data_IF_093354671304
#
_entry.id   IF_093354671304
#
_cell.length_a   1.000
_cell.length_b   1.000
_cell.length_c   1.000
_cell.angle_alpha   90.00
_cell.angle_beta   90.00
_cell.angle_gamma   90.00
#
_symmetry.space_group_name_H-M   'P 1'
#
loop_
_entity.id
_entity.type
_entity.pdbx_description
1 polymer ?
#
# COMPACT_ATOMS: atom_id res chain seq x y z
N UNK A 1 9.70 -25.56 5.52
CA UNK A 1 8.52 -24.51 5.64
C UNK A 1 7.91 -23.96 4.24
N UNK A 2 8.45 -24.50 3.18
CA UNK A 2 7.72 -23.60 1.73
C UNK A 2 6.25 -24.65 1.86
N UNK A 3 6.54 -26.05 2.04
CA UNK A 3 5.29 -27.04 1.72
C UNK A 3 4.21 -26.53 3.06
N UNK A 4 4.44 -26.69 4.23
CA UNK A 4 4.15 -26.16 5.53
C UNK A 4 3.25 -24.37 5.00
N UNK A 5 3.77 -23.51 4.21
CA UNK A 5 3.41 -22.25 4.02
C UNK A 5 2.18 -22.34 3.24
N UNK A 6 2.68 -23.31 1.78
CA UNK A 6 1.63 -23.76 0.71
C UNK A 6 0.04 -24.48 1.27
N UNK A 7 0.56 -25.29 2.16
CA UNK A 7 -0.29 -25.88 2.72
C UNK A 7 -1.83 -25.06 3.71
N UNK A 8 -0.61 -24.64 4.45
CA UNK A 8 -1.74 -22.98 5.56
C UNK A 8 -2.67 -22.26 4.97
N UNK A 9 -1.90 -21.87 3.64
CA UNK A 9 -2.60 -20.82 2.90
C UNK A 9 -4.00 -21.27 2.27
N UNK A 10 -3.61 -22.56 1.55
CA UNK A 10 -4.73 -23.65 0.86
C UNK A 10 -5.78 -23.50 2.01
N UNK A 11 -5.37 -24.33 2.82
CA UNK A 11 -6.12 -23.94 4.42
C UNK A 11 -7.09 -22.80 4.80
N UNK A 12 -6.36 -22.04 4.93
CA UNK A 12 -7.35 -20.73 5.14
C UNK A 12 -8.16 -20.22 4.05
N UNK A 13 -7.52 -20.24 2.49
CA UNK A 13 -8.18 -19.72 1.72
C UNK A 13 -9.64 -20.76 1.54
N UNK A 14 -9.71 -21.59 2.24
CA UNK A 14 -11.04 -22.42 1.93
C UNK A 14 -12.02 -21.71 2.97
N UNK A 15 -11.67 -20.89 3.92
CA UNK A 15 -12.28 -20.12 4.89
C UNK A 15 -12.37 -18.82 4.62
N UNK A 16 -11.58 -17.79 3.58
CA UNK A 16 -11.28 -16.81 3.57
C UNK A 16 -11.28 -16.71 1.78
N UNK A 17 -12.34 -16.21 1.17
CA UNK A 17 -12.41 -15.93 -0.33
C UNK A 17 -11.58 -15.00 -0.82
N UNK A 18 -10.91 -14.10 0.17
CA UNK A 18 -10.79 -12.78 0.05
C UNK A 18 -9.28 -13.18 -0.20
N UNK A 19 -8.88 -14.05 0.35
CA UNK A 19 -7.04 -14.14 0.28
C UNK A 19 -6.87 -15.27 -0.79
N UNK A 20 -6.02 -14.10 -1.32
CA UNK A 20 -5.16 -14.47 -2.94
C UNK A 20 -3.58 -14.61 -2.87
N UNK A 21 -3.49 -15.94 -3.50
CA UNK A 21 -2.03 -16.20 -3.56
C UNK A 21 -1.23 -16.86 -4.60
N UNK A 22 -0.49 -16.29 -5.00
CA UNK A 22 0.53 -17.12 -6.24
C UNK A 22 2.02 -17.54 -5.54
N UNK A 23 2.50 -18.47 -5.94
CA UNK A 23 3.85 -19.02 -5.90
C UNK A 23 5.01 -17.80 -6.60
N UNK A 24 5.93 -17.31 -5.81
CA UNK A 24 6.90 -16.22 -6.28
C UNK A 24 8.10 -16.41 -5.54
N UNK A 25 9.20 -16.24 -6.10
CA UNK A 25 10.38 -16.59 -6.32
C UNK A 25 11.81 -15.07 -6.41
N UNK A 26 12.28 -14.97 -4.69
CA UNK A 26 13.37 -13.52 -4.85
C UNK A 26 14.27 -14.30 -4.77
N UNK A 27 15.52 -13.72 -5.39
CA UNK A 27 17.17 -13.58 -5.41
C UNK A 27 17.50 -14.00 -4.30
N UNK A 28 16.70 -12.77 -3.00
CA UNK A 28 17.39 -12.80 -1.83
C UNK A 28 17.02 -13.30 -0.85
N UNK A 29 15.52 -13.64 -1.24
CA UNK A 29 14.13 -14.63 -0.12
C UNK A 29 14.49 -16.26 -0.38
N UNK A 30 14.52 -16.60 -1.80
CA UNK A 30 14.33 -17.68 -1.94
C UNK A 30 12.54 -17.91 -2.28
N UNK A 31 11.93 -18.88 -2.27
CA UNK A 31 10.94 -19.45 -2.64
C UNK A 31 9.93 -18.87 -1.64
N UNK A 32 8.79 -18.60 -1.66
CA UNK A 32 7.90 -17.86 -1.01
C UNK A 32 6.21 -17.74 -1.89
N UNK A 33 5.26 -16.74 -1.25
CA UNK A 33 4.37 -16.35 -1.83
C UNK A 33 3.61 -15.02 -2.33
N UNK A 34 3.34 -14.14 -3.02
CA UNK A 34 2.77 -13.02 -3.50
C UNK A 34 1.37 -13.49 -2.92
N UNK A 35 0.67 -12.82 -2.26
CA UNK A 35 -0.61 -12.73 -1.17
C UNK A 35 -1.39 -11.06 -1.25
N UNK A 36 -2.17 -11.28 -2.11
CA UNK A 36 -3.33 -10.57 -2.27
C UNK A 36 -4.27 -10.31 -0.84
N UNK A 37 -4.71 -8.77 -0.28
CA UNK A 37 -5.62 -8.64 0.85
C UNK A 37 -6.33 -7.93 0.86
N UNK A 38 -7.80 -7.50 1.50
CA UNK A 38 -8.56 -6.77 1.40
C UNK A 38 -8.01 -5.11 1.96
N UNK A 39 -6.88 -5.15 2.85
CA UNK A 39 -6.35 -4.31 3.30
C UNK A 39 -5.42 -4.40 5.11
N UNK A 40 -4.52 -3.89 5.15
CA UNK A 40 -3.76 -4.17 6.40
C UNK A 40 -4.40 -4.77 7.59
N UNK A 41 -5.39 -4.92 7.87
CA UNK A 41 -5.96 -5.54 8.75
C UNK A 41 -6.29 -6.82 8.51
N UNK A 42 -6.71 -7.41 7.29
CA UNK A 42 -6.83 -8.73 6.76
C UNK A 42 -5.17 -9.10 6.61
N UNK A 43 -4.38 -8.53 6.15
CA UNK A 43 -2.66 -9.00 6.14
C UNK A 43 -2.43 -9.22 7.82
N UNK A 44 -2.90 -8.86 8.78
CA UNK A 44 -2.45 -8.92 10.04
C UNK A 44 -2.84 -10.06 10.43
N UNK A 45 -4.25 -10.40 10.60
CA UNK A 45 -5.14 -11.52 10.58
C UNK A 45 -4.52 -12.81 9.95
N UNK A 46 -4.24 -12.51 8.68
CA UNK A 46 -3.35 -13.90 7.97
C UNK A 46 -2.62 -13.98 8.74
N UNK A 47 -1.35 -13.27 8.63
CA UNK A 47 -0.08 -13.33 9.51
C UNK A 47 0.21 -14.07 10.71
N UNK A 48 -0.98 -13.20 11.45
CA UNK A 48 -1.06 -14.11 12.83
C UNK A 48 -1.88 -15.36 12.94
N UNK A 49 -2.27 -15.80 12.26
CA UNK A 49 -2.85 -16.90 11.83
C UNK A 49 -1.82 -18.05 11.52
N UNK A 50 -1.21 -17.43 10.52
CA UNK A 50 0.20 -18.13 10.08
C UNK A 50 0.61 -18.37 11.22
N UNK A 51 1.02 -18.00 11.52
CA UNK A 51 2.22 -17.88 12.73
C UNK A 51 1.75 -18.47 14.07
N UNK A 52 0.74 -18.28 14.65
CA UNK A 52 0.13 -18.70 15.55
C UNK A 52 -0.74 -20.44 15.45
N UNK A 53 -1.37 -20.52 14.51
CA UNK A 53 -2.07 -21.58 14.03
C UNK A 53 -1.38 -22.60 13.69
N UNK A 54 -0.34 -22.41 12.65
CA UNK A 54 0.29 -23.10 11.31
C UNK A 54 1.68 -23.23 12.28
N UNK A 55 2.65 -22.90 13.31
CA UNK A 55 3.71 -22.34 13.79
C UNK A 55 4.43 -21.75 12.89
N UNK A 56 4.27 -21.15 11.66
CA UNK A 56 5.15 -20.66 10.78
C UNK A 56 6.34 -19.38 11.56
N UNK A 57 7.42 -19.42 11.01
CA UNK A 57 8.43 -18.38 10.64
C UNK A 57 8.10 -17.68 9.69
N UNK A 58 7.78 -16.41 9.81
CA UNK A 58 7.20 -15.67 8.36
C UNK A 58 8.50 -14.56 8.29
N UNK A 59 9.17 -14.23 6.82
CA UNK A 59 9.43 -13.06 6.50
C UNK A 59 8.54 -12.94 5.64
N UNK A 60 8.05 -11.29 5.86
CA UNK A 60 6.87 -10.35 4.98
C UNK A 60 7.53 -9.34 4.34
N UNK A 61 7.54 -9.10 3.49
CA UNK A 61 8.27 -7.36 2.85
C UNK A 61 6.64 -6.72 3.01
N UNK A 62 7.24 -5.32 2.51
CA UNK A 62 6.28 -4.37 2.57
C UNK A 62 5.11 -4.33 1.53
N UNK A 63 3.38 -4.28 1.84
CA UNK A 63 2.30 -4.46 0.44
C UNK A 63 2.92 -3.37 0.24
N UNK A 64 2.49 -3.79 -1.01
CA UNK A 64 2.65 -2.35 -2.55
C UNK A 64 0.67 -2.57 -3.05
N UNK A 65 0.28 -1.62 -3.77
CA UNK A 65 -0.90 -1.66 -4.59
C UNK A 65 -0.49 -1.92 -5.81
N UNK A 66 -1.43 -2.37 -6.60
CA UNK A 66 -0.89 -2.63 -8.30
C UNK A 66 -1.41 -1.63 -8.65
N UNK A 67 -0.14 -1.38 -9.82
CA UNK A 67 -0.28 -0.06 -10.42
C UNK A 67 -0.35 -0.34 -12.27
N UNK A 68 -0.65 0.51 -12.99
CA UNK A 68 -0.94 0.13 -14.32
C UNK A 68 0.34 0.83 -14.92
N UNK A 69 1.17 0.09 -15.80
CA UNK A 69 2.41 0.70 -16.67
C UNK A 69 1.29 0.95 -18.00
N UNK A 70 1.32 1.81 -18.55
CA UNK A 70 1.51 2.06 -20.48
C UNK A 70 2.67 2.00 -21.12
N UNK A 71 2.69 1.24 -22.38
CA UNK A 71 3.81 0.53 -22.79
C UNK A 71 4.11 1.32 -24.19
N UNK A 72 4.88 1.95 -25.05
CA UNK A 72 5.11 2.96 -26.04
C UNK A 72 4.66 1.96 -27.40
N UNK A 73 3.95 0.18 -27.17
CA UNK A 73 3.56 0.35 -28.33
C UNK A 73 2.45 -0.20 -28.29
N UNK A 74 1.89 0.32 -26.81
CA UNK A 74 0.42 0.72 -26.57
C UNK A 74 -0.03 -0.72 -26.38
N UNK A 75 0.66 -1.26 -25.48
CA UNK A 75 0.39 -2.46 -23.98
C UNK A 75 0.22 -1.88 -23.07
N UNK A 76 -1.16 -2.38 -22.28
CA UNK A 76 -1.37 -2.34 -20.59
C UNK A 76 -0.59 -3.32 -19.80
N UNK A 77 -0.12 -3.35 -18.96
CA UNK A 77 0.56 -4.33 -17.86
C UNK A 77 0.16 -3.69 -16.95
N UNK A 78 -0.31 -5.57 -15.62
CA UNK A 78 -0.51 -4.83 -14.25
C UNK A 78 0.94 -4.98 -13.53
N UNK A 79 1.46 -4.20 -13.12
CA UNK A 79 2.65 -4.56 -12.13
C UNK A 79 2.16 -4.63 -10.53
N UNK A 80 2.23 -5.70 -10.54
CA UNK A 80 2.18 -6.34 -9.04
C UNK A 80 3.55 -6.07 -8.70
N UNK A 81 4.54 -6.07 -8.86
CA UNK A 81 6.11 -6.83 -8.38
C UNK A 81 6.48 -5.43 -9.32
N UNK A 82 7.02 -4.41 -8.54
CA UNK A 82 8.27 -3.70 -9.17
C UNK A 82 9.80 -4.28 -9.67
N UNK A 83 10.05 -5.58 -8.99
CA UNK A 83 11.37 -5.66 -10.17
C UNK A 83 10.92 -6.12 -11.36
N UNK A 84 9.45 -5.90 -11.95
CA UNK A 84 8.67 -7.18 -12.93
C UNK A 84 8.59 -5.45 -14.05
N UNK A 85 9.23 -3.86 -13.17
CA UNK A 85 8.92 -2.63 -14.32
C UNK A 85 9.94 -2.92 -15.59
N UNK A 86 9.51 -2.86 -16.42
CA UNK A 86 9.82 -2.27 -17.79
C UNK A 86 10.93 -1.29 -17.64
N UNK A 87 11.89 -1.71 -19.03
CA UNK A 87 12.95 -0.47 -19.20
C UNK A 87 12.52 0.72 -19.30
N UNK A 88 12.70 1.74 -18.34
CA UNK A 88 12.43 3.24 -18.95
C UNK A 88 11.87 3.56 -20.36
N UNK A 89 12.64 2.92 -21.47
CA UNK A 89 12.30 3.63 -22.88
C UNK A 89 11.23 2.81 -23.31
N UNK A 90 10.82 1.66 -22.58
CA UNK A 90 9.60 1.14 -23.03
C UNK A 90 8.19 1.66 -22.55
N UNK A 91 8.52 2.59 -21.38
CA UNK A 91 7.11 3.27 -20.34
C UNK A 91 6.69 4.46 -21.49
N UNK A 92 5.99 4.75 -21.94
CA UNK A 92 5.09 5.47 -22.10
C UNK A 92 4.62 6.57 -20.57
N UNK A 93 3.59 6.01 -19.31
CA UNK A 93 3.39 6.20 -18.68
C UNK A 93 2.97 5.27 -18.02
N UNK A 94 2.45 5.83 -16.50
CA UNK A 94 2.19 4.48 -15.44
C UNK A 94 1.04 5.32 -14.61
N UNK A 95 0.06 4.85 -14.03
CA UNK A 95 -1.13 4.99 -13.54
C UNK A 95 -1.08 4.20 -11.99
N UNK A 96 -1.58 4.73 -11.18
CA UNK A 96 -1.63 4.20 -9.46
C UNK A 96 -3.43 4.27 -9.02
N UNK A 97 -3.54 3.50 -8.45
CA UNK A 97 -5.19 3.27 -7.91
C UNK A 97 -5.40 4.34 -7.15
N UNK A 98 -6.56 5.53 -7.28
CA UNK A 98 -7.25 6.15 -6.38
C UNK A 98 -8.11 5.67 -5.60
N UNK A 99 -8.37 6.27 -4.55
CA UNK A 99 -9.57 6.06 -3.65
C UNK A 99 -10.49 7.18 -3.48
N UNK A 100 -12.03 6.96 -3.77
CA UNK A 100 -12.81 8.07 -2.95
C UNK A 100 -13.01 7.92 -1.34
N UNK A 101 -11.98 8.74 -1.03
CA UNK A 101 -12.25 9.10 0.91
C UNK A 101 -12.81 9.59 1.57
N UNK A 102 -13.76 9.31 2.79
CA UNK A 102 -14.72 9.80 2.97
C UNK A 102 -14.41 9.81 4.44
N UNK A 103 -13.73 11.10 5.47
CA UNK A 103 -13.65 11.32 6.89
C UNK A 103 -14.79 12.25 7.46
N UNK A 104 -15.02 11.54 8.63
CA UNK A 104 -15.98 12.18 9.61
C UNK A 104 -15.12 13.00 10.80
N UNK A 105 -15.17 14.27 11.13
CA UNK A 105 -14.56 14.23 12.10
C UNK A 105 -15.37 15.34 13.16
N UNK A 106 -14.47 15.42 14.03
CA UNK A 106 -15.17 17.04 14.65
C UNK A 106 -14.52 18.29 14.01
N UNK A 107 -15.08 19.12 14.64
CA UNK A 107 -15.39 20.41 13.70
C UNK A 107 -13.97 21.27 14.21
N UNK A 108 -13.23 20.77 15.57
CA UNK A 108 -11.71 21.25 16.24
C UNK A 108 -10.93 20.81 15.02
N UNK A 109 -10.57 19.49 15.00
CA UNK A 109 -9.84 18.84 14.08
C UNK A 109 -9.73 18.55 12.67
N UNK A 110 -10.71 19.40 11.93
CA UNK A 110 -11.12 19.31 10.54
C UNK A 110 -9.53 20.26 9.87
N UNK A 111 -8.98 21.14 10.28
CA UNK A 111 -7.35 21.64 9.95
C UNK A 111 -6.45 20.85 9.74
N UNK A 112 -6.05 20.29 10.99
CA UNK A 112 -5.58 18.74 11.25
C UNK A 112 -5.29 17.89 10.37
N UNK A 113 -6.87 17.42 9.91
CA UNK A 113 -6.72 16.74 8.90
C UNK A 113 -6.76 16.72 7.40
N UNK A 114 -7.33 18.27 7.31
CA UNK A 114 -7.09 18.43 5.93
C UNK A 114 -5.30 18.70 5.52
N UNK A 115 -4.64 18.74 6.85
CA UNK A 115 -3.62 19.21 6.57
C UNK A 115 -2.54 17.23 6.27
N UNK A 116 -3.11 16.67 6.94
CA UNK A 116 -2.35 15.23 6.48
C UNK A 116 -2.93 14.84 5.15
N UNK A 117 -4.11 15.14 4.57
CA UNK A 117 -4.61 14.51 3.85
C UNK A 117 -3.60 15.19 2.70
N UNK A 118 -3.69 16.06 2.54
CA UNK A 118 -2.51 17.09 1.50
C UNK A 118 -1.45 16.45 1.93
N UNK A 119 -0.60 16.11 3.14
CA UNK A 119 0.72 15.70 2.94
C UNK A 119 0.63 14.38 1.80
N UNK A 120 -0.72 13.74 2.16
CA UNK A 120 -0.69 12.04 1.43
C UNK A 120 -0.96 12.82 -0.17
N UNK A 121 -1.00 13.68 -0.62
CA UNK A 121 -1.06 13.76 -2.11
C UNK A 121 -2.80 13.74 -1.83
N UNK A 122 -3.53 13.96 -1.16
CA UNK A 122 -4.97 13.96 -0.94
C UNK A 122 -5.47 15.58 -1.98
N UNK A 123 -6.23 15.15 -3.03
CA UNK A 123 -6.74 16.07 -3.65
C UNK A 123 -8.71 16.50 -3.25
N UNK A 124 -8.77 17.44 -2.58
CA UNK A 124 -9.99 17.91 -1.78
C UNK A 124 -10.85 18.04 -2.45
N UNK A 125 -12.30 17.44 -2.30
CA UNK A 125 -13.68 17.37 -3.28
C UNK A 125 -14.39 18.11 -2.74
N UNK A 126 -14.61 18.27 -0.89
CA UNK A 126 -15.96 19.32 -0.71
C UNK A 126 -15.61 18.98 0.79
N UNK A 127 -16.37 19.25 1.54
CA UNK A 127 -17.09 19.08 3.11
C UNK A 127 -18.24 19.56 3.26
N UNK A 128 -19.08 18.81 4.11
CA UNK A 128 -20.63 18.97 4.55
C UNK A 128 -20.35 18.81 6.06
N UNK A 129 -21.34 19.36 6.74
CA UNK A 129 -21.25 19.87 8.19
C UNK A 129 -22.74 18.82 7.80
N UNK A 130 -22.12 17.76 8.46
CA UNK A 130 -23.24 16.46 9.47
C UNK A 130 -24.15 17.20 10.51
N UNK A 131 -23.39 17.88 11.16
CA UNK A 131 -24.36 18.68 12.84
C UNK A 131 -23.35 19.36 13.10
N UNK A 132 -23.44 20.61 13.74
CA UNK A 132 -22.84 21.61 14.27
C UNK A 132 -21.59 21.47 14.95
N UNK A 133 -21.20 19.65 15.28
CA UNK A 133 -19.73 19.77 16.29
C UNK A 133 -19.48 18.44 14.87
N UNK A 134 -19.65 18.32 14.02
CA UNK A 134 -19.25 17.32 13.19
C UNK A 134 -19.57 17.70 11.76
N UNK A 135 -18.08 16.92 10.70
CA UNK A 135 -18.00 17.59 9.35
C UNK A 135 -17.61 16.18 8.79
N UNK A 136 -17.92 16.26 7.64
CA UNK A 136 -17.35 15.21 6.98
C UNK A 136 -16.78 15.79 5.38
N UNK A 137 -15.21 15.00 5.63
CA UNK A 137 -14.32 15.54 4.28
C UNK A 137 -14.47 14.43 3.40
N UNK A 138 -14.77 15.08 2.31
CA UNK A 138 -14.29 14.18 0.95
C UNK A 138 -12.75 14.60 0.06
N UNK A 139 -12.04 13.44 -0.15
CA UNK A 139 -10.83 13.70 -0.96
C UNK A 139 -11.24 12.15 -1.77
N UNK A 140 -10.34 12.42 -2.87
CA UNK A 140 -9.21 11.57 -3.83
C UNK A 140 -8.03 11.52 -3.09
N UNK A 141 -7.89 10.15 -2.70
CA UNK A 141 -6.37 9.94 -2.22
C UNK A 141 -5.54 8.89 -2.88
N UNK A 142 -4.18 8.24 -3.72
CA UNK A 142 -3.90 7.74 -3.85
C UNK A 142 -3.57 6.37 -2.48
N UNK A 143 -4.06 4.57 -3.20
CA UNK A 143 -4.36 4.25 -2.62
C UNK A 143 -2.76 3.73 -1.40
N UNK A 144 -1.83 3.62 -1.91
CA UNK A 144 -0.67 3.32 -1.42
C UNK A 144 -0.17 4.65 -0.34
N UNK A 145 -0.72 5.97 -0.65
CA UNK A 145 -0.68 6.68 0.64
C UNK A 145 -1.28 6.34 2.24
N UNK A 146 -1.96 5.72 1.89
CA UNK A 146 -3.39 5.00 3.30
C UNK A 146 -3.00 3.86 3.69
N UNK A 147 -2.43 2.86 2.77
CA UNK A 147 -1.99 1.46 3.40
C UNK A 147 -0.96 1.32 4.44
N UNK A 148 -0.48 2.37 5.04
CA UNK A 148 0.64 2.31 5.99
C UNK A 148 0.15 2.95 7.08
N UNK A 149 0.50 3.85 7.50
CA UNK A 149 0.49 4.57 8.87
C UNK A 149 -0.35 5.60 8.71
N UNK A 150 -1.37 5.65 7.65
CA UNK A 150 -2.47 6.89 7.45
C UNK A 150 -3.55 6.60 8.87
N UNK A 151 -3.99 5.74 9.30
CA UNK A 151 -5.02 5.51 10.00
C UNK A 151 -4.52 5.85 11.36
N UNK A 152 -2.90 5.14 11.52
CA UNK A 152 -2.32 5.73 12.92
C UNK A 152 -2.52 7.54 12.93
N UNK A 153 -1.87 8.00 12.20
CA UNK A 153 -2.10 9.11 11.77
C UNK A 153 -2.75 10.27 12.24
N UNK A 154 -3.98 9.66 11.23
CA UNK A 154 -5.56 9.97 11.57
C UNK A 154 -6.41 10.29 13.02
N UNK A 155 -6.09 8.89 13.60
CA UNK A 155 -6.38 8.50 14.93
C UNK A 155 -5.58 9.71 15.87
N UNK A 156 -4.36 10.12 15.71
CA UNK A 156 -3.32 10.88 16.82
C UNK A 156 -3.79 12.21 16.34
N UNK A 157 -4.06 12.77 15.28
CA UNK A 157 -4.66 14.11 15.02
C UNK A 157 -5.89 14.44 15.08
N UNK A 158 -6.44 13.56 15.57
CA UNK A 158 -8.02 13.49 15.48
C UNK A 158 -8.25 13.16 17.54
N UNK A 159 -7.41 12.49 17.78
CA UNK A 159 -7.51 12.47 19.65
C UNK A 159 -8.68 11.06 19.37
N UNK A 160 -8.44 10.28 18.17
CA UNK A 160 -9.64 8.92 18.13
C UNK A 160 -10.71 9.12 17.53
N UNK A 161 -11.47 10.98 17.32
CA UNK A 161 -12.42 11.34 17.25
C UNK A 161 -12.86 11.52 15.81
N UNK A 162 -12.11 11.25 14.68
CA UNK A 162 -11.90 10.60 12.92
C UNK A 162 -12.30 9.61 12.76
N UNK A 163 -13.08 9.57 11.88
CA UNK A 163 -13.39 7.53 11.22
C UNK A 163 -13.36 8.11 9.62
N UNK A 164 -12.77 6.93 9.21
CA UNK A 164 -12.65 6.86 8.27
C UNK A 164 -12.67 5.66 6.84
N UNK A 165 -13.58 5.77 5.79
CA UNK A 165 -14.10 4.79 4.88
C UNK A 165 -13.61 5.22 3.38
N UNK A 166 -13.46 4.19 2.53
CA UNK A 166 -13.00 4.79 1.43
C UNK A 166 -13.25 3.42 -0.03
N UNK A 167 -13.29 3.96 -1.21
CA UNK A 167 -14.17 3.34 -1.73
C UNK A 167 -13.37 3.18 -3.64
N UNK A 168 -12.48 2.42 -3.99
CA UNK A 168 -11.85 2.37 -5.25
C UNK A 168 -12.49 3.04 -6.64
N UNK A 169 -11.73 4.44 -6.52
CA UNK A 169 -12.33 5.19 -7.51
C UNK A 169 -11.94 4.82 -9.00
N UNK A 170 -10.69 3.97 -9.11
CA UNK A 170 -9.79 4.07 -9.84
C UNK A 170 -8.60 4.27 -10.36
N UNK A 171 -8.09 4.56 -11.42
CA UNK A 171 -6.63 4.61 -11.59
C UNK A 171 -6.05 6.16 -12.03
N UNK A 172 -5.07 7.04 -12.24
CA UNK A 172 -5.13 7.92 -12.37
C UNK A 172 -3.63 7.98 -12.71
N UNK A 173 -3.32 8.88 -14.08
CA UNK A 173 -1.62 8.73 -13.98
C UNK A 173 -0.63 9.92 -12.63
N UNK A 174 0.14 9.24 -12.69
CA UNK A 174 1.10 9.71 -11.92
C UNK A 174 2.60 9.51 -12.47
N UNK A 175 3.28 10.26 -11.53
CA UNK A 175 4.90 10.50 -11.64
C UNK A 175 5.61 9.32 -11.00
N UNK A 176 5.63 8.04 -11.45
CA UNK A 176 6.20 6.81 -10.52
C UNK A 176 7.48 6.92 -11.03
N UNK A 177 8.20 6.15 -9.79
CA UNK A 177 9.72 6.19 -10.08
C UNK A 177 10.18 4.56 -9.28
N UNK A 178 11.07 3.96 -9.42
CA UNK A 178 11.43 2.78 -9.03
C UNK A 178 12.35 2.86 -7.88
N UNK A 179 12.50 2.57 -6.65
CA UNK A 179 13.49 2.57 -5.71
C UNK A 179 14.11 1.10 -5.50
N UNK A 180 15.26 1.14 -6.19
CA UNK A 180 16.25 0.04 -5.58
C UNK A 180 16.72 -0.09 -4.03
N UNK A 181 16.96 -0.73 -3.38
CA UNK A 181 17.14 -0.70 -2.23
C UNK A 181 18.55 -1.80 -2.37
N UNK A 182 19.98 -1.09 -1.85
CA UNK A 182 20.69 -2.00 -2.05
C UNK A 182 21.63 -2.41 -0.86
N UNK A 183 21.58 -3.51 -0.86
CA UNK A 183 22.48 -3.81 0.60
C UNK A 183 23.94 -4.49 0.06
N UNK A 184 24.84 -3.73 0.74
CA UNK A 184 26.63 -4.31 0.47
C UNK A 184 26.65 -3.99 -1.09
N UNK A 185 26.28 -2.87 -1.77
CA UNK A 185 25.92 -2.52 -3.11
C UNK A 185 25.36 -3.60 -3.98
N UNK A 186 24.98 -4.46 -3.51
CA UNK A 186 23.82 -5.27 -4.07
C UNK A 186 22.46 -5.21 -4.43
N UNK A 187 21.63 -5.22 -5.17
CA UNK A 187 20.34 -4.93 -5.66
C UNK A 187 19.66 -6.42 -4.90
N UNK A 188 18.27 -5.62 -3.75
CA UNK A 188 17.48 -6.59 -3.21
C UNK A 188 16.03 -6.67 -3.96
N UNK A 189 15.76 -7.34 -4.64
CA UNK A 189 14.71 -7.48 -5.34
C UNK A 189 13.65 -7.46 -4.53
N UNK A 190 13.12 -7.97 -3.31
CA UNK A 190 12.39 -7.70 -2.69
C UNK A 190 12.14 -6.94 -2.06
N UNK A 191 12.96 -5.97 -1.87
CA UNK A 191 13.05 -4.62 -1.06
C UNK A 191 12.63 -3.89 -2.30
N UNK A 192 12.66 -3.65 -3.67
CA UNK A 192 12.06 -2.83 -4.41
C UNK A 192 10.76 -2.27 -4.01
N UNK A 193 10.70 -0.73 -4.89
CA UNK A 193 8.94 0.01 -4.05
C UNK A 193 8.83 0.88 -5.25
N UNK A 194 7.73 1.22 -5.78
CA UNK A 194 6.78 2.06 -6.55
C UNK A 194 6.91 3.33 -5.95
N UNK A 195 7.23 4.63 -5.79
CA UNK A 195 6.75 5.81 -5.07
C UNK A 195 6.72 6.98 -6.32
N UNK A 196 6.00 7.67 -5.52
CA UNK A 196 6.13 9.00 -6.29
C UNK A 196 7.07 9.46 -5.85
N UNK A 197 7.55 10.31 -7.36
CA UNK A 197 8.82 10.57 -7.88
C UNK A 197 9.21 11.94 -6.37
N UNK A 198 8.25 12.76 -6.57
CA UNK A 198 8.50 13.74 -5.65
C UNK A 198 8.27 13.44 -4.06
N UNK A 199 8.19 12.04 -3.66
CA UNK A 199 8.50 11.61 -2.48
C UNK A 199 9.95 10.47 -1.79
N UNK A 200 10.40 10.13 -3.57
CA UNK A 200 11.66 9.24 -3.35
C UNK A 200 12.51 9.77 -2.63
N UNK A 201 12.95 10.80 -2.44
CA UNK A 201 14.09 11.34 -1.63
C UNK A 201 13.92 11.30 -0.03
N UNK A 202 12.51 11.57 0.58
CA UNK A 202 11.85 11.12 1.51
C UNK A 202 11.94 10.05 1.76
N UNK A 203 11.24 8.96 1.46
CA UNK A 203 11.34 7.45 1.42
C UNK A 203 12.57 7.25 1.93
N UNK A 204 13.33 7.31 0.82
CA UNK A 204 14.67 6.80 0.81
C UNK A 204 15.51 7.10 2.10
N UNK A 205 15.35 8.00 2.97
CA UNK A 205 15.71 8.87 4.33
C UNK A 205 14.95 7.94 5.57
N UNK A 206 14.11 7.65 5.77
CA UNK A 206 12.62 7.28 6.56
C UNK A 206 12.88 6.20 6.38
N UNK A 207 12.68 5.18 5.34
CA UNK A 207 12.81 3.16 5.47
C UNK A 207 14.51 2.40 5.66
N UNK A 208 15.85 3.76 5.42
CA UNK A 208 16.53 2.77 6.09
C UNK A 208 17.44 3.08 6.97
N UNK A 209 16.58 3.81 7.96
CA UNK A 209 17.59 3.72 9.72
C UNK A 209 16.82 2.57 10.11
N UNK A 210 17.74 1.10 9.49
CA UNK A 210 17.93 -0.04 10.72
C UNK A 210 18.53 0.41 11.89
N UNK A 211 17.77 0.20 12.69
CA UNK A 211 18.16 0.33 14.35
C UNK A 211 19.39 -0.54 14.18
N UNK A 212 20.44 0.05 14.74
CA UNK A 212 22.12 -0.33 15.07
C UNK A 212 22.05 -1.49 16.46
#
# INVERSE_FOLDING_TARGET
QYGDLRDALEKLQLNDASLFYEPETSAALGFGFRCGFLGLLHLEIIQERLEREYNLDLVTTAPSVIYKVHKTDGTVIDLTNPSNLPDPSEIDYMEEPLVKAEIMVTTDYIGPIMELCQQRRGQYQGMEYMETTRAMLHYHLPLNEIIYDFFDALKSRSKGYASFDYELLGYERSELVKLDILVNKEEVDALSFIVFEGSAYAVSYTHLTLPT
#
